data_IF_539542802976
#
_entry.id   IF_539542802976
#
_cell.length_a   1.000
_cell.length_b   1.000
_cell.length_c   1.000
_cell.angle_alpha   90.00
_cell.angle_beta   90.00
_cell.angle_gamma   90.00
#
_symmetry.space_group_name_H-M   'P 1'
#
loop_
_entity.id
_entity.type
_entity.pdbx_description
1 polymer ?
#
# COMPACT_ATOMS: atom_id res chain seq x y z
N UNK A 1 38.80 46.96 -9.01
CA UNK A 1 39.14 46.33 -7.70
C UNK A 1 38.31 45.58 -7.46
N UNK A 2 37.72 44.48 -7.79
CA UNK A 2 38.03 43.09 -7.37
C UNK A 2 36.99 42.35 -6.08
N UNK A 3 36.23 40.97 -6.26
CA UNK A 3 36.54 40.17 -7.04
C UNK A 3 35.50 39.28 -6.86
N UNK A 4 34.73 39.11 -7.81
CA UNK A 4 33.60 38.15 -7.76
C UNK A 4 33.65 36.45 -7.78
N UNK A 5 33.83 35.76 -7.09
CA UNK A 5 34.41 34.32 -7.22
C UNK A 5 33.27 33.77 -7.68
N UNK A 6 32.97 33.40 -9.49
CA UNK A 6 32.25 32.40 -9.92
C UNK A 6 32.53 30.96 -9.29
N UNK A 7 31.99 30.59 -8.85
CA UNK A 7 31.26 29.48 -8.45
C UNK A 7 30.72 28.26 -9.89
N UNK A 8 31.26 27.94 -10.73
CA UNK A 8 31.63 27.13 -11.48
C UNK A 8 30.35 25.78 -11.15
N UNK A 9 29.40 25.23 -12.02
CA UNK A 9 28.97 24.19 -11.96
C UNK A 9 29.21 22.71 -12.54
N UNK A 10 29.24 21.56 -11.69
CA UNK A 10 30.18 20.55 -11.83
C UNK A 10 29.30 19.83 -13.06
N UNK A 11 30.20 19.70 -14.23
CA UNK A 11 29.87 19.13 -15.28
C UNK A 11 29.26 17.61 -15.44
N UNK A 12 28.38 17.47 -14.87
CA UNK A 12 27.52 16.02 -15.00
C UNK A 12 27.16 15.57 -16.52
N UNK A 13 28.38 14.72 -17.20
CA UNK A 13 27.24 14.45 -18.65
C UNK A 13 26.57 13.66 -18.61
N UNK A 14 25.17 13.61 -19.15
CA UNK A 14 23.90 13.29 -19.40
C UNK A 14 24.41 11.98 -20.51
N UNK A 15 25.04 10.76 -20.18
CA UNK A 15 25.03 9.78 -21.27
C UNK A 15 23.52 9.55 -21.41
N UNK A 16 22.94 9.99 -22.52
CA UNK A 16 21.97 8.97 -23.33
C UNK A 16 22.25 8.06 -24.14
N UNK A 17 21.97 6.63 -23.33
CA UNK A 17 21.74 5.42 -24.27
C UNK A 17 20.65 5.44 -25.21
N UNK A 18 21.03 5.47 -26.06
CA UNK A 18 19.48 5.66 -27.61
C UNK A 18 20.08 4.27 -28.13
N UNK A 19 19.33 3.21 -27.44
CA UNK A 19 19.24 1.94 -27.99
C UNK A 19 18.18 1.73 -28.75
N UNK A 20 17.95 1.82 -29.76
CA UNK A 20 17.24 2.08 -31.21
C UNK A 20 17.34 0.84 -32.42
N UNK A 21 16.41 0.13 -32.40
CA UNK A 21 16.54 -1.10 -33.63
C UNK A 21 17.09 -2.62 -33.09
N UNK A 22 16.38 -3.33 -32.79
CA UNK A 22 15.79 -4.31 -33.73
C UNK A 22 14.85 -5.55 -32.91
N UNK A 23 13.72 -5.73 -33.39
CA UNK A 23 13.71 -7.04 -33.89
C UNK A 23 13.48 -8.10 -34.84
N UNK A 24 13.76 -9.31 -34.26
CA UNK A 24 12.71 -10.32 -35.12
C UNK A 24 12.18 -11.28 -34.46
N UNK A 25 11.38 -11.78 -33.88
CA UNK A 25 10.48 -13.26 -34.07
C UNK A 25 11.07 -14.18 -33.21
N UNK A 26 10.33 -15.51 -32.77
CA UNK A 26 9.37 -16.40 -32.77
C UNK A 26 10.95 -17.14 -31.10
N UNK A 27 9.99 -18.02 -30.45
CA UNK A 27 8.72 -18.57 -30.64
C UNK A 27 7.59 -19.02 -28.62
N UNK A 28 6.76 -18.87 -29.17
CA UNK A 28 5.77 -19.44 -27.50
C UNK A 28 6.06 -21.18 -27.39
N UNK A 29 5.57 -21.82 -26.56
CA UNK A 29 3.97 -22.07 -26.15
C UNK A 29 3.65 -22.13 -24.58
N UNK A 30 2.99 -21.05 -25.20
CA UNK A 30 1.43 -21.49 -24.13
C UNK A 30 1.50 -22.99 -23.43
N UNK A 31 1.27 -22.26 -21.55
CA UNK A 31 0.74 -22.48 -21.26
C UNK A 31 0.01 -21.80 -19.80
N UNK A 32 -1.50 -21.41 -20.11
CA UNK A 32 -2.44 -21.13 -19.30
C UNK A 32 -1.79 -21.73 -17.78
N UNK A 33 -1.82 -20.85 -17.36
CA UNK A 33 -2.76 -21.40 -15.52
C UNK A 33 -3.67 -19.79 -15.00
N UNK A 34 -4.85 -20.18 -15.71
CA UNK A 34 -6.00 -19.79 -15.23
C UNK A 34 -6.29 -20.14 -13.91
N UNK A 35 -7.15 -18.58 -13.50
CA UNK A 35 -7.62 -18.60 -12.15
C UNK A 35 -8.78 -19.59 -11.80
N UNK A 36 -8.61 -20.77 -11.68
CA UNK A 36 -9.61 -21.48 -10.89
C UNK A 36 -9.48 -21.72 -9.35
N UNK A 37 -11.29 -21.45 -9.04
CA UNK A 37 -11.45 -21.24 -7.56
C UNK A 37 -11.01 -22.46 -7.16
N UNK A 38 -11.52 -22.09 -5.16
CA UNK A 38 -11.24 -22.76 -4.26
C UNK A 38 -12.43 -23.87 -4.45
N UNK A 39 -11.48 -25.40 -3.80
CA UNK A 39 -12.41 -26.15 -2.88
C UNK A 39 -12.32 -28.05 -3.81
N UNK A 40 -11.56 -28.46 -3.34
CA UNK A 40 -11.60 -29.82 -3.13
C UNK A 40 -10.89 -30.50 -2.17
N UNK A 41 -11.58 -30.75 -0.99
CA UNK A 41 -11.64 -31.70 0.14
C UNK A 41 -11.27 -32.43 -0.58
N UNK A 42 -9.76 -33.37 -0.83
CA UNK A 42 -9.22 -34.92 -1.01
C UNK A 42 -8.56 -35.31 0.38
N UNK A 43 -9.47 -36.20 0.83
CA UNK A 43 -9.16 -36.96 1.87
C UNK A 43 -8.55 -38.90 1.05
N UNK A 44 -7.34 -38.77 1.92
CA UNK A 44 -6.81 -40.11 2.29
C UNK A 44 -5.90 -40.64 1.41
N UNK A 45 -5.88 -42.04 1.88
CA UNK A 45 -4.26 -42.24 2.51
C UNK A 45 -3.31 -43.34 1.99
N UNK A 46 -1.83 -42.74 2.69
CA UNK A 46 0.00 -43.83 2.29
C UNK A 46 -0.12 -44.17 3.99
N UNK A 47 -0.52 -44.97 4.57
CA UNK A 47 0.26 -45.73 5.45
C UNK A 47 1.32 -46.62 4.55
N UNK A 48 2.16 -46.81 5.00
CA UNK A 48 3.18 -47.39 4.43
C UNK A 48 4.04 -47.52 5.47
N UNK A 49 4.06 -48.42 6.46
CA UNK A 49 5.13 -48.80 7.65
C UNK A 49 6.08 -49.73 7.06
N UNK A 50 7.17 -49.61 6.50
CA UNK A 50 8.44 -50.51 6.11
C UNK A 50 9.20 -50.55 7.25
N UNK A 51 9.63 -51.69 8.33
CA UNK A 51 10.67 -51.56 8.98
C UNK A 51 11.65 -51.82 8.56
N UNK A 52 12.87 -51.85 8.96
CA UNK A 52 14.41 -52.62 9.34
C UNK A 52 15.56 -52.26 8.39
N UNK A 53 16.39 -51.54 8.67
CA UNK A 53 17.79 -51.34 8.82
C UNK A 53 18.45 -51.54 7.63
N UNK A 54 19.00 -49.79 7.24
CA UNK A 54 19.98 -50.19 6.74
C UNK A 54 21.24 -49.01 7.11
N UNK A 55 22.04 -49.67 7.80
CA UNK A 55 23.73 -48.85 7.95
C UNK A 55 23.43 -47.95 8.71
N UNK A 56 24.38 -47.06 10.02
CA UNK A 56 24.80 -46.28 10.55
C UNK A 56 26.19 -45.55 9.75
N UNK A 57 25.56 -45.42 8.25
CA UNK A 57 26.97 -44.17 7.73
C UNK A 57 26.89 -43.05 8.20
N UNK A 58 27.90 -43.08 9.31
CA UNK A 58 28.43 -41.94 9.55
C UNK A 58 28.63 -40.93 8.57
N UNK A 59 27.51 -39.83 8.50
CA UNK A 59 28.20 -38.98 7.32
C UNK A 59 28.61 -38.11 8.46
N UNK A 60 29.32 -36.72 8.01
CA UNK A 60 29.64 -35.76 8.92
C UNK A 60 28.51 -34.75 8.80
N UNK A 61 28.44 -34.23 10.18
CA UNK A 61 26.79 -33.78 10.63
C UNK A 61 26.62 -32.20 8.96
N UNK A 62 25.72 -32.33 8.58
CA UNK A 62 25.47 -31.76 7.39
C UNK A 62 25.74 -30.37 8.47
N UNK A 63 26.64 -29.56 7.85
CA UNK A 63 26.81 -28.05 8.45
C UNK A 63 25.94 -27.22 8.53
N UNK A 64 25.01 -26.98 9.74
CA UNK A 64 23.65 -26.78 10.23
C UNK A 64 23.25 -25.69 9.11
N UNK A 65 22.61 -25.96 7.82
CA UNK A 65 21.78 -25.64 6.73
C UNK A 65 20.79 -24.74 7.70
N UNK A 66 21.79 -23.26 7.80
CA UNK A 66 20.69 -21.94 8.05
C UNK A 66 19.32 -22.02 7.29
N UNK A 67 18.46 -22.22 7.95
CA UNK A 67 16.78 -22.32 7.21
C UNK A 67 16.89 -21.04 7.05
N UNK A 68 16.51 -20.16 6.22
CA UNK A 68 16.23 -19.15 6.10
C UNK A 68 15.10 -18.53 6.81
N UNK A 69 15.03 -17.85 7.90
CA UNK A 69 13.88 -17.73 8.91
C UNK A 69 12.54 -17.50 8.29
N UNK A 70 11.24 -18.21 8.16
CA UNK A 70 10.40 -18.54 7.73
C UNK A 70 9.97 -17.10 8.14
N UNK A 71 8.92 -17.24 6.76
CA UNK A 71 7.64 -15.80 7.31
C UNK A 71 6.91 -15.99 7.64
N UNK A 72 6.57 -15.15 8.48
CA UNK A 72 5.60 -15.29 9.70
C UNK A 72 4.55 -15.30 9.25
N UNK A 73 3.25 -16.34 9.97
CA UNK A 73 2.11 -16.67 9.25
C UNK A 73 1.02 -15.46 9.72
N UNK A 74 0.30 -14.68 9.28
CA UNK A 74 -0.38 -13.26 9.86
C UNK A 74 -1.61 -14.10 10.61
N UNK A 75 -2.06 -14.85 10.61
CA UNK A 75 -3.41 -15.55 11.56
C UNK A 75 -2.76 -16.41 12.73
N UNK A 76 -1.05 -16.73 12.56
CA UNK A 76 -0.49 -16.83 13.79
C UNK A 76 0.18 -16.38 14.86
N UNK A 77 0.86 -15.21 13.83
CA UNK A 77 1.71 -14.74 15.03
C UNK A 77 1.84 -12.94 14.27
N UNK A 78 0.41 -12.39 14.42
CA UNK A 78 0.15 -11.00 13.83
C UNK A 78 1.09 -10.00 14.01
N UNK A 79 1.38 -9.67 15.44
CA UNK A 79 2.55 -9.00 15.97
C UNK A 79 3.94 -8.68 14.95
N UNK A 80 4.43 -10.14 14.89
CA UNK A 80 5.50 -10.67 14.26
C UNK A 80 5.39 -10.84 13.13
N UNK A 81 4.32 -10.39 12.32
CA UNK A 81 4.37 -10.49 10.99
C UNK A 81 4.35 -8.81 10.93
N UNK A 82 3.74 -7.80 11.50
CA UNK A 82 3.90 -6.42 11.26
C UNK A 82 5.21 -6.43 11.48
N UNK A 83 6.29 -6.82 12.81
CA UNK A 83 7.75 -6.05 12.49
C UNK A 83 8.34 -6.86 11.83
N UNK A 84 8.06 -8.08 10.68
CA UNK A 84 8.75 -8.60 9.85
C UNK A 84 8.01 -7.63 8.45
N UNK A 85 7.15 -6.99 8.04
CA UNK A 85 6.22 -6.71 6.96
C UNK A 85 6.85 -4.89 7.23
N UNK A 86 7.05 -4.36 8.38
CA UNK A 86 7.96 -3.32 8.07
C UNK A 86 8.92 -2.80 7.41
N UNK A 87 10.04 -4.29 7.95
CA UNK A 87 11.68 -4.10 7.67
C UNK A 87 11.71 -5.13 6.08
N UNK A 88 10.96 -5.77 5.95
CA UNK A 88 11.46 -6.64 4.62
C UNK A 88 10.51 -6.16 3.34
N UNK A 89 9.13 -5.40 3.54
CA UNK A 89 8.35 -4.68 2.53
C UNK A 89 7.80 -3.53 3.11
N UNK A 90 8.40 -2.45 3.06
CA UNK A 90 8.27 -0.97 3.91
C UNK A 90 7.05 -0.57 2.87
N UNK A 91 7.18 -0.71 1.16
CA UNK A 91 6.34 0.15 0.45
C UNK A 91 4.87 -0.54 0.92
N UNK A 92 4.74 -1.88 0.77
CA UNK A 92 3.21 -2.44 1.30
C UNK A 92 2.88 -2.34 2.39
N UNK A 93 3.62 -2.07 3.29
CA UNK A 93 3.43 -1.57 4.87
C UNK A 93 2.48 -0.37 4.99
N UNK A 94 3.87 0.08 4.58
CA UNK A 94 3.27 1.47 5.02
C UNK A 94 2.24 2.40 3.91
N UNK A 95 2.18 1.98 2.90
CA UNK A 95 0.93 2.31 2.27
C UNK A 95 -0.20 2.08 2.89
N UNK A 96 -0.81 0.12 3.39
CA UNK A 96 -1.60 0.41 3.95
C UNK A 96 -2.03 1.32 4.91
N UNK A 97 -1.06 1.15 6.16
CA UNK A 97 -1.16 1.99 7.45
C UNK A 97 -1.22 3.09 7.44
N UNK A 98 -1.32 3.98 6.10
CA UNK A 98 -1.58 5.46 5.55
C UNK A 98 -2.98 5.67 4.94
N UNK A 99 -3.21 4.52 3.98
CA UNK A 99 -4.41 4.37 3.39
C UNK A 99 -5.35 4.06 4.66
N UNK A 100 -5.71 3.52 5.79
CA UNK A 100 -6.33 3.00 6.86
C UNK A 100 -6.31 4.30 7.54
N UNK A 101 -5.43 5.13 7.64
CA UNK A 101 -5.61 6.27 8.77
C UNK A 101 -6.22 7.44 8.31
N UNK A 102 -6.18 7.56 6.94
CA UNK A 102 -7.12 8.61 6.68
C UNK A 102 -8.37 8.54 6.89
N UNK A 103 -9.35 7.40 6.74
CA UNK A 103 -10.42 7.67 6.86
C UNK A 103 -10.65 7.16 8.38
N UNK A 104 -9.98 6.75 9.55
CA UNK A 104 -9.70 6.71 10.48
C UNK A 104 -9.98 8.22 11.36
N UNK A 105 -8.93 9.19 10.10
CA UNK A 105 -9.14 10.61 10.99
C UNK A 105 -10.49 11.21 10.39
N UNK A 106 -10.76 11.02 9.35
CA UNK A 106 -12.38 11.54 8.61
C UNK A 106 -13.63 11.27 9.80
N UNK A 107 -13.36 9.91 9.98
CA UNK A 107 -14.38 9.75 10.93
C UNK A 107 -14.15 10.09 12.34
N UNK A 108 -12.87 10.26 13.02
CA UNK A 108 -12.53 10.57 14.15
C UNK A 108 -12.37 11.91 14.55
N UNK A 109 -12.08 12.46 13.78
CA UNK A 109 -11.60 14.12 14.44
C UNK A 109 -13.11 15.01 13.84
N UNK A 110 -14.21 14.84 13.43
CA UNK A 110 -15.00 15.90 13.21
C UNK A 110 -16.11 15.60 14.54
N UNK A 111 -16.14 14.35 15.11
CA UNK A 111 -17.03 14.29 16.30
C UNK A 111 -16.04 14.86 17.98
N UNK A 112 -14.33 14.66 17.70
CA UNK A 112 -13.79 15.31 18.75
C UNK A 112 -14.02 16.46 19.07
N UNK A 113 -13.38 17.46 17.12
CA UNK A 113 -13.51 18.96 17.25
C UNK A 113 -14.71 19.24 17.83
N UNK A 114 -15.83 18.71 17.88
CA UNK A 114 -17.39 19.04 18.28
C UNK A 114 -17.37 18.93 19.69
N UNK A 115 -17.18 18.14 20.42
CA UNK A 115 -16.54 18.10 21.79
C UNK A 115 -15.92 19.37 22.35
N UNK A 116 -14.53 19.39 21.47
CA UNK A 116 -13.67 20.77 21.95
C UNK A 116 -14.32 22.10 21.87
N UNK A 117 -15.50 21.86 21.04
CA UNK A 117 -16.29 23.62 21.11
C UNK A 117 -16.19 24.05 19.88
N UNK A 118 -15.59 23.41 18.51
CA UNK A 118 -15.25 23.31 17.34
C UNK A 118 -16.75 23.34 16.42
N UNK A 119 -17.55 24.67 16.45
CA UNK A 119 -18.25 24.42 15.37
C UNK A 119 -18.36 24.97 14.36
N UNK A 120 -18.92 24.27 13.18
CA UNK A 120 -18.85 24.70 11.57
C UNK A 120 -19.49 25.80 11.71
N UNK A 121 -18.47 26.53 10.44
CA UNK A 121 -18.96 28.15 9.68
C UNK A 121 -20.82 27.02 9.40
N UNK A 122 -21.57 28.48 9.32
CA UNK A 122 -22.78 28.39 8.82
C UNK A 122 -22.70 28.77 7.28
N UNK A 123 -23.72 28.21 6.91
CA UNK A 123 -23.39 27.73 4.81
C UNK A 123 -23.64 29.20 3.98
N UNK A 124 -22.56 29.64 3.41
CA UNK A 124 -22.85 30.54 2.61
C UNK A 124 -23.83 30.97 1.95
N UNK A 125 -24.84 32.14 1.82
CA UNK A 125 -26.36 32.00 0.45
C UNK A 125 -25.76 32.37 -0.57
N UNK A 126 -25.93 31.21 -1.58
CA UNK A 126 -25.52 31.05 -2.41
C UNK A 126 -27.19 32.24 -3.69
N UNK A 127 -27.54 32.73 -3.20
CA UNK A 127 -28.55 34.04 -3.76
C UNK A 127 -29.29 35.14 -2.60
N UNK A 128 -29.07 35.86 -2.87
CA UNK A 128 -29.92 36.91 -2.49
C UNK A 128 -30.89 36.67 -1.61
N UNK A 129 -31.00 36.18 -0.04
CA UNK A 129 -32.27 36.08 0.73
C UNK A 129 -32.95 36.92 0.93
N UNK A 130 -33.98 36.07 -0.23
CA UNK A 130 -35.30 36.60 -0.61
C UNK A 130 -36.48 36.37 1.01
N UNK A 131 -36.85 37.16 1.28
CA UNK A 131 -37.19 37.16 2.76
C UNK A 131 -38.94 36.15 2.53
N UNK A 132 -39.22 35.51 3.41
CA UNK A 132 -40.26 34.49 3.04
C UNK A 132 -41.80 34.89 3.33
N UNK A 133 -42.07 36.05 2.85
CA UNK A 133 -43.11 36.89 3.41
C UNK A 133 -44.01 37.63 2.86
N UNK A 134 -45.48 37.65 2.71
CA UNK A 134 -45.95 38.13 1.56
C UNK A 134 -45.36 39.63 1.89
N UNK A 135 -45.50 40.35 0.39
CA UNK A 135 -45.27 41.36 -0.35
C UNK A 135 -46.16 42.59 0.67
N UNK A 136 -44.91 43.47 1.23
CA UNK A 136 -45.66 44.72 2.15
C UNK A 136 -45.56 45.66 0.80
N UNK A 137 -46.94 46.65 0.97
CA UNK A 137 -46.92 48.01 -0.10
C UNK A 137 -46.38 48.91 1.14
N UNK A 138 -45.07 49.58 0.51
CA UNK A 138 -43.63 50.64 0.35
C UNK A 138 -44.75 51.71 -0.25
N UNK A 139 -44.92 53.33 0.35
CA UNK A 139 -44.63 54.36 0.07
C UNK A 139 -43.66 54.97 0.40
N UNK A 140 -43.43 56.21 -0.58
CA UNK A 140 -42.62 56.95 -0.40
C UNK A 140 -41.27 56.93 -1.48
N UNK A 141 -41.48 56.05 -2.81
CA UNK A 141 -40.22 56.16 -3.89
C UNK A 141 -41.40 56.33 -4.68
N UNK A 142 -42.92 56.51 -4.55
CA UNK A 142 -43.73 56.76 -5.88
C UNK A 142 -43.13 58.02 -6.85
N UNK A 143 -43.23 57.97 -8.14
CA UNK A 143 -42.82 58.99 -9.07
C UNK A 143 -43.09 60.62 -8.28
#
# INVERSE_FOLDING_TARGET
MGLWKSVSPPTGTVRCHRESSKEPQTQLPNSKLTIENPGVISTKPARLNTTRNQSIEHTPPPHHLKMPNPTPRFWATPLRYMRWSMREKPALFYSVVAASTFPITLFGVPPVLKKMGYERAPPIPMTYPVPTGPRKQLTGYDD
#
